data_IF_320594674616
#
_entry.id   IF_320594674616
#
_cell.length_a   1.000
_cell.length_b   1.000
_cell.length_c   1.000
_cell.angle_alpha   90.00
_cell.angle_beta   90.00
_cell.angle_gamma   90.00
#
_symmetry.space_group_name_H-M   'P 1'
#
loop_
_entity.id
_entity.type
_entity.pdbx_description
1 polymer ?
#
# COMPACT_ATOMS: atom_id res chain seq x y z
N UNK A 1 -8.77 40.51 -40.10
CA UNK A 1 -9.83 40.38 -39.07
C UNK A 1 -9.71 38.72 -38.39
N UNK A 2 -8.81 38.41 -37.96
CA UNK A 2 -8.32 37.15 -36.98
C UNK A 2 -9.49 37.09 -35.71
N UNK A 3 -10.05 36.10 -35.75
CA UNK A 3 -11.24 35.86 -34.48
C UNK A 3 -10.00 34.77 -33.38
N UNK A 4 -9.55 35.79 -32.95
CA UNK A 4 -9.25 34.80 -31.52
C UNK A 4 -9.89 33.87 -30.84
N UNK A 5 -9.68 32.59 -30.85
CA UNK A 5 -10.70 31.73 -30.19
C UNK A 5 -10.37 31.59 -28.93
N UNK A 6 -11.38 31.90 -27.62
CA UNK A 6 -10.27 31.96 -26.29
C UNK A 6 -10.01 30.51 -26.15
N UNK A 7 -8.83 30.47 -25.48
CA UNK A 7 -7.93 29.35 -24.97
C UNK A 7 -8.98 29.08 -23.79
N UNK A 8 -9.49 27.93 -23.61
CA UNK A 8 -10.53 27.74 -22.30
C UNK A 8 -9.08 27.48 -21.82
N UNK A 9 -8.72 28.53 -20.42
CA UNK A 9 -8.05 28.16 -18.73
C UNK A 9 -9.00 27.07 -18.40
N UNK A 10 -9.09 26.11 -18.52
CA UNK A 10 -9.37 25.03 -17.52
C UNK A 10 -8.74 25.41 -16.17
N UNK A 11 -9.54 25.89 -15.26
CA UNK A 11 -9.35 26.28 -13.77
C UNK A 11 -8.10 24.58 -13.35
N UNK A 12 -7.51 25.38 -13.50
CA UNK A 12 -5.98 24.59 -12.61
C UNK A 12 -6.60 24.40 -10.89
N UNK A 13 -7.18 23.55 -10.90
CA UNK A 13 -7.57 23.19 -9.50
C UNK A 13 -5.68 22.88 -8.98
N UNK A 14 -5.94 23.36 -8.31
CA UNK A 14 -4.69 23.71 -6.93
C UNK A 14 -3.47 22.47 -7.17
N UNK A 15 -2.93 21.92 -7.78
CA UNK A 15 -2.08 20.41 -8.34
C UNK A 15 -1.08 20.73 -7.28
N UNK A 16 -1.45 19.23 -6.37
CA UNK A 16 -0.64 18.86 -5.38
C UNK A 16 0.60 19.01 -5.56
N UNK A 17 2.03 19.53 -4.63
CA UNK A 17 3.22 18.93 -5.64
C UNK A 17 3.14 17.72 -5.20
N UNK A 18 3.93 17.18 -5.77
CA UNK A 18 4.36 15.60 -5.91
C UNK A 18 5.26 15.17 -5.04
N UNK A 19 6.27 16.51 -4.91
CA UNK A 19 7.08 16.12 -3.72
C UNK A 19 6.82 15.91 -2.69
N UNK A 20 5.72 16.21 -1.86
CA UNK A 20 4.97 16.26 -0.95
C UNK A 20 4.24 15.04 -0.44
N UNK A 21 3.82 14.57 -1.97
CA UNK A 21 2.62 13.08 -1.91
C UNK A 21 3.64 11.66 -1.98
N UNK A 22 4.07 11.49 -3.40
CA UNK A 22 5.12 11.08 -3.42
C UNK A 22 5.67 10.09 -3.03
N UNK A 23 6.51 10.28 -1.96
CA UNK A 23 7.44 9.85 -1.30
C UNK A 23 6.47 9.09 0.03
N UNK A 24 5.22 9.90 0.79
CA UNK A 24 4.75 9.16 1.53
C UNK A 24 4.11 8.17 1.23
N UNK A 25 3.33 8.34 0.16
CA UNK A 25 2.79 7.01 -0.65
C UNK A 25 3.41 5.76 -0.92
N UNK A 26 4.37 5.75 -1.20
CA UNK A 26 5.23 4.70 -2.05
C UNK A 26 6.11 4.11 -0.65
N UNK A 27 6.18 5.09 0.32
CA UNK A 27 6.76 4.79 1.88
C UNK A 27 5.40 3.59 2.71
N UNK A 28 4.11 3.84 2.29
CA UNK A 28 2.80 3.66 2.48
C UNK A 28 2.76 2.17 2.52
N UNK A 29 3.37 2.05 1.06
CA UNK A 29 3.26 0.41 0.32
C UNK A 29 3.93 -0.68 1.00
N UNK A 30 5.78 -0.08 0.90
CA UNK A 30 6.48 -0.50 1.75
C UNK A 30 6.27 -1.30 3.04
N UNK A 31 6.08 -0.24 3.66
CA UNK A 31 5.18 -1.26 5.28
C UNK A 31 4.76 -2.14 5.27
N UNK A 32 3.66 -2.65 4.91
CA UNK A 32 2.91 -3.59 4.87
C UNK A 32 3.43 -5.00 3.79
N UNK A 33 4.18 -4.79 3.06
CA UNK A 33 4.50 -5.70 2.30
C UNK A 33 5.65 -6.31 2.83
N UNK A 34 6.70 -5.81 3.30
CA UNK A 34 7.42 -6.38 3.96
C UNK A 34 7.03 -6.58 5.74
N UNK A 35 6.32 -6.19 6.58
CA UNK A 35 6.04 -6.90 7.43
C UNK A 35 5.44 -8.14 7.44
N UNK A 36 4.19 -8.27 6.07
CA UNK A 36 3.99 -9.67 5.95
C UNK A 36 4.50 -10.64 4.95
N UNK A 37 5.77 -9.99 4.63
CA UNK A 37 7.06 -11.05 3.46
C UNK A 37 8.01 -11.84 4.74
N UNK A 38 8.13 -10.73 5.71
CA UNK A 38 9.72 -10.68 6.31
C UNK A 38 9.28 -11.10 7.82
N UNK A 39 9.29 -9.59 8.41
CA UNK A 39 8.67 -9.34 9.42
C UNK A 39 8.14 -10.74 10.41
N UNK A 40 7.05 -10.75 9.73
CA UNK A 40 5.89 -12.10 10.28
C UNK A 40 6.55 -13.23 10.23
N UNK A 41 7.63 -13.69 9.04
CA UNK A 41 8.30 -14.66 8.98
C UNK A 41 9.05 -14.88 10.07
N UNK A 42 9.44 -14.04 10.65
CA UNK A 42 11.01 -13.98 11.25
C UNK A 42 10.16 -13.61 12.89
N UNK A 43 9.17 -13.12 13.07
CA UNK A 43 8.03 -12.65 14.69
C UNK A 43 7.97 -14.26 15.23
N UNK A 44 7.16 -15.31 14.10
CA UNK A 44 6.62 -16.34 14.42
C UNK A 44 7.56 -17.04 14.49
N UNK A 45 8.83 -16.93 13.57
CA UNK A 45 9.96 -17.96 14.19
C UNK A 45 10.67 -17.73 15.52
N UNK A 46 10.84 -16.64 15.60
CA UNK A 46 11.23 -16.20 16.88
C UNK A 46 10.47 -16.64 18.24
N UNK A 47 9.07 -16.51 17.90
CA UNK A 47 7.99 -16.96 19.32
C UNK A 47 7.85 -18.56 18.95
N UNK A 48 8.58 -19.63 18.44
CA UNK A 48 8.76 -20.85 18.20
C UNK A 48 7.33 -21.70 17.94
N UNK A 49 6.90 -21.30 16.54
CA UNK A 49 5.99 -21.66 15.82
C UNK A 49 6.74 -21.90 15.12
N UNK A 50 6.30 -23.43 14.57
CA UNK A 50 6.64 -24.11 13.73
C UNK A 50 6.85 -23.63 11.88
N UNK A 51 8.09 -24.13 11.10
CA UNK A 51 8.53 -23.40 9.98
C UNK A 51 8.23 -23.11 9.32
N UNK A 52 7.00 -24.93 9.07
CA UNK A 52 6.06 -25.52 8.02
C UNK A 52 4.93 -24.79 7.93
N UNK A 53 4.65 -24.46 9.57
CA UNK A 53 3.18 -23.53 9.57
C UNK A 53 3.38 -21.65 9.61
N UNK A 54 4.61 -21.08 9.81
CA UNK A 54 5.07 -20.18 9.24
C UNK A 54 5.54 -19.74 7.90
N UNK A 55 6.23 -20.87 7.25
CA UNK A 55 6.26 -20.79 6.06
C UNK A 55 4.54 -21.07 4.98
N UNK A 56 3.67 -21.79 5.36
CA UNK A 56 2.24 -22.05 4.36
C UNK A 56 1.48 -20.54 4.97
N UNK A 57 1.20 -20.45 5.74
CA UNK A 57 0.36 -19.38 6.52
C UNK A 57 1.11 -17.69 6.01
N UNK A 58 2.35 -17.66 5.84
CA UNK A 58 2.76 -16.20 5.29
C UNK A 58 2.84 -16.03 4.11
N UNK A 59 3.30 -17.51 3.41
CA UNK A 59 3.28 -17.09 1.53
C UNK A 59 1.48 -16.64 1.29
N UNK A 60 0.31 -17.46 2.15
CA UNK A 60 -0.91 -16.78 1.82
C UNK A 60 -1.22 -15.31 2.27
N UNK A 61 -0.33 -14.65 2.81
CA UNK A 61 -0.64 -13.79 2.79
C UNK A 61 -0.01 -12.43 1.94
N UNK A 62 0.94 -13.41 0.89
CA UNK A 62 0.98 -12.63 -0.61
C UNK A 62 0.32 -12.49 -1.26
N UNK A 63 -0.60 -13.64 -1.06
CA UNK A 63 -1.90 -13.64 -2.37
C UNK A 63 -2.66 -12.58 -2.95
N UNK A 64 -2.79 -11.28 -1.60
CA UNK A 64 -3.76 -10.37 -2.59
C UNK A 64 -2.90 -9.52 -3.67
N UNK A 65 -1.76 -9.22 -3.64
CA UNK A 65 -0.72 -8.60 -4.25
C UNK A 65 -1.06 -9.83 -5.83
N UNK A 66 -0.99 -11.13 -6.12
CA UNK A 66 -1.71 -11.58 -7.32
C UNK A 66 -2.75 -11.46 -7.76
N UNK A 67 -3.82 -10.89 -6.94
CA UNK A 67 -5.13 -10.80 -6.70
C UNK A 67 -5.51 -9.18 -7.57
N UNK A 68 -4.46 -8.43 -7.86
CA UNK A 68 -4.92 -6.88 -8.06
C UNK A 68 -5.47 -6.83 -8.76
N UNK A 69 -5.55 -7.50 -10.22
CA UNK A 69 -6.71 -7.27 -11.51
C UNK A 69 -8.22 -7.72 -11.03
N UNK A 70 -7.85 -8.44 -9.85
CA UNK A 70 -9.60 -8.39 -9.63
C UNK A 70 -9.74 -7.19 -8.59
N UNK A 71 -8.92 -6.50 -7.35
CA UNK A 71 -9.27 -5.53 -7.11
C UNK A 71 -9.40 -4.13 -7.19
N UNK A 72 -8.61 -4.07 -8.37
CA UNK A 72 -8.49 -2.98 -9.49
C UNK A 72 -10.06 -2.74 -10.51
N UNK A 73 -10.42 -3.49 -10.57
CA UNK A 73 -11.86 -3.88 -11.24
C UNK A 73 -13.43 -3.47 -10.07
N UNK A 74 -12.74 -3.97 -9.31
CA UNK A 74 -13.82 -3.45 -8.12
C UNK A 74 -14.03 -2.05 -7.38
N UNK A 75 -12.32 -1.54 -7.52
CA UNK A 75 -11.85 -0.31 -6.56
C UNK A 75 -12.84 0.91 -7.68
N UNK A 76 -12.44 0.42 -9.34
CA UNK A 76 -13.33 1.49 -10.13
C UNK A 76 -14.67 1.72 -10.44
N UNK A 77 -15.16 0.79 -9.91
CA UNK A 77 -16.87 1.12 -9.79
C UNK A 77 -17.34 1.43 -8.40
N UNK A 78 -16.80 1.42 -7.26
CA UNK A 78 -16.84 1.80 -5.89
C UNK A 78 -16.02 3.09 -5.24
N UNK A 79 -15.92 4.45 -5.86
CA UNK A 79 -14.87 5.23 -4.66
C UNK A 79 -13.78 5.88 -5.62
N UNK A 80 -13.34 6.88 -5.08
CA UNK A 80 -12.30 7.36 -5.61
C UNK A 80 -10.86 7.31 -5.08
N UNK A 81 -9.85 6.61 -6.05
CA UNK A 81 -8.70 6.23 -5.77
C UNK A 81 -7.90 6.69 -4.37
N UNK A 82 -8.06 8.26 -4.24
CA UNK A 82 -7.61 8.82 -3.13
C UNK A 82 -8.38 8.59 -1.80
N UNK A 83 -9.89 7.54 -2.05
CA UNK A 83 -10.52 7.63 -0.98
C UNK A 83 -9.51 6.50 -0.04
N UNK A 84 -9.64 5.65 -1.44
CA UNK A 84 -8.79 4.12 -0.92
C UNK A 84 -7.31 4.43 -0.18
N UNK A 85 -6.57 5.47 -0.43
CA UNK A 85 -5.27 5.61 -0.03
C UNK A 85 -4.94 5.50 1.49
N UNK A 86 -6.58 6.94 1.77
CA UNK A 86 -6.58 7.07 3.26
C UNK A 86 -7.20 5.63 4.10
N UNK A 87 -8.24 4.98 3.40
CA UNK A 87 -8.74 4.34 4.25
C UNK A 87 -7.67 2.98 4.62
N UNK A 88 -7.05 2.96 3.95
CA UNK A 88 -6.28 1.54 3.51
C UNK A 88 -5.07 2.13 4.75
N UNK A 89 -4.66 2.86 4.75
CA UNK A 89 -4.04 3.81 5.64
C UNK A 89 -4.12 3.24 6.72
N UNK A 90 -5.47 3.81 7.40
CA UNK A 90 -5.91 3.82 8.47
C UNK A 90 -5.90 2.48 8.86
N UNK A 91 -7.10 1.75 7.76
CA UNK A 91 -7.16 -0.06 8.40
C UNK A 91 -5.70 -0.61 8.64
N UNK A 92 -4.88 -0.14 7.65
CA UNK A 92 -3.19 -0.68 7.82
C UNK A 92 -2.52 -0.48 9.50
N UNK A 93 -2.64 0.76 9.57
CA UNK A 93 -2.28 1.24 10.76
C UNK A 93 -2.93 0.59 12.19
N UNK A 94 -4.63 0.07 12.29
CA UNK A 94 -5.19 -0.26 12.52
C UNK A 94 -4.88 -1.94 12.72
N UNK A 95 -4.73 -2.45 11.75
CA UNK A 95 -4.57 -3.70 12.16
C UNK A 95 -3.29 -4.20 12.45
N UNK A 96 -2.27 -3.56 12.15
CA UNK A 96 -0.58 -3.14 13.09
C UNK A 96 -0.61 -3.06 14.70
N UNK A 97 -1.49 -2.39 14.98
CA UNK A 97 -1.89 -2.31 16.37
C UNK A 97 -2.06 -3.53 17.02
N UNK A 98 -3.67 -3.85 16.38
CA UNK A 98 -4.08 -4.90 16.95
C UNK A 98 -3.06 -6.54 16.63
N UNK A 99 -2.69 -6.59 15.56
CA UNK A 99 -1.37 -7.71 15.82
C UNK A 99 -0.35 -7.31 16.81
N UNK A 100 0.08 -5.93 17.19
CA UNK A 100 1.02 -6.11 18.86
C UNK A 100 -0.19 -6.72 19.85
N UNK A 101 -1.59 -6.21 19.80
CA UNK A 101 -1.95 -6.96 21.14
C UNK A 101 -2.31 -8.00 21.55
N UNK A 102 -2.48 -8.85 19.79
CA UNK A 102 -2.77 -10.49 20.16
C UNK A 102 -1.26 -11.75 20.67
N UNK A 103 -0.12 -10.58 20.56
CA UNK A 103 0.64 -11.30 20.93
C UNK A 103 0.71 -12.08 22.49
N UNK A 104 0.41 -11.13 23.05
CA UNK A 104 0.37 -12.00 24.92
C UNK A 104 -0.42 -13.01 24.66
N UNK A 105 -1.66 -13.11 23.37
CA UNK A 105 -3.16 -13.73 23.88
C UNK A 105 -2.57 -15.32 23.68
N UNK A 106 -3.10 -16.53 24.45
CA UNK A 106 -3.06 -17.79 24.10
C UNK A 106 -3.06 -18.16 22.55
N UNK A 107 -3.75 -17.69 21.64
CA UNK A 107 -3.80 -18.18 20.29
C UNK A 107 -3.51 -16.95 19.73
N UNK A 108 -2.50 -16.57 20.02
CA UNK A 108 -2.02 -15.44 19.19
C UNK A 108 -1.58 -15.47 18.01
N UNK A 109 -1.17 -16.94 17.77
CA UNK A 109 -0.47 -16.96 15.95
C UNK A 109 -1.85 -16.87 15.15
N UNK A 110 -3.11 -17.40 15.45
CA UNK A 110 -4.32 -17.60 14.08
C UNK A 110 -4.74 -16.14 14.59
N UNK A 111 -4.82 -15.48 15.71
CA UNK A 111 -5.57 -14.23 15.35
C UNK A 111 -4.80 -13.47 15.12
N UNK A 112 -3.29 -13.94 14.76
CA UNK A 112 -2.23 -12.71 14.10
C UNK A 112 -2.23 -12.48 12.34
N UNK A 113 -2.34 -13.89 12.15
CA UNK A 113 -2.58 -14.26 10.64
C UNK A 113 -3.94 -13.70 10.22
N UNK A 114 -5.10 -14.12 10.96
CA UNK A 114 -6.74 -13.40 10.46
C UNK A 114 -6.33 -11.63 10.52
N UNK A 115 -5.64 -11.09 11.45
CA UNK A 115 -5.86 -9.50 11.18
C UNK A 115 -4.52 -9.19 9.78
N UNK A 116 -3.36 -9.83 9.52
CA UNK A 116 -2.55 -9.87 8.94
C UNK A 116 -3.30 -10.08 7.51
N UNK A 117 -3.98 -11.17 6.92
CA UNK A 117 -4.80 -11.14 6.26
C UNK A 117 -5.41 -10.14 5.70
N UNK A 118 -6.25 -9.24 6.83
CA UNK A 118 -6.89 -7.75 6.20
C UNK A 118 -5.83 -7.00 5.91
N UNK A 119 -4.69 -6.78 6.74
CA UNK A 119 -3.80 -6.22 6.25
C UNK A 119 -3.21 -6.25 5.24
N UNK A 120 -3.32 -7.46 4.86
CA UNK A 120 -2.81 -8.10 2.86
C UNK A 120 -3.62 -7.56 2.20
N UNK A 121 -4.75 -7.48 2.82
CA UNK A 121 -5.84 -7.01 1.41
C UNK A 121 -5.82 -5.55 1.32
N UNK A 122 -6.04 -4.62 2.41
CA UNK A 122 -5.48 -3.63 2.57
C UNK A 122 -4.25 -2.84 1.64
N UNK A 123 -3.04 -3.66 2.05
CA UNK A 123 -1.76 -3.03 1.67
C UNK A 123 -1.91 -3.28 -0.19
N UNK A 124 -2.35 -4.65 -0.70
CA UNK A 124 -2.90 -4.45 -2.02
C UNK A 124 -3.49 -4.02 -2.90
N UNK A 125 -4.81 -2.88 -2.02
CA UNK A 125 -5.46 -1.94 -2.69
C UNK A 125 -4.65 -0.64 -2.49
N UNK A 126 -3.82 -0.93 -1.08
CA UNK A 126 -3.07 0.73 -1.38
C UNK A 126 -2.26 0.60 -2.70
N UNK A 127 -1.14 -0.32 -2.90
CA UNK A 127 -0.68 -0.14 -4.03
C UNK A 127 -1.76 0.36 -5.30
N UNK A 128 -2.45 -0.25 -5.95
CA UNK A 128 -3.68 -0.22 -6.43
C UNK A 128 -3.83 1.31 -6.63
N UNK A 129 -4.48 1.94 -5.40
CA UNK A 129 -4.80 3.47 -5.45
C UNK A 129 -3.58 4.04 -5.80
N UNK A 130 -2.26 3.89 -5.39
CA UNK A 130 -1.27 5.05 -4.72
C UNK A 130 -0.79 4.78 -6.10
N UNK A 131 -0.56 3.83 -7.33
CA UNK A 131 -0.25 3.90 -8.92
C UNK A 131 -1.09 4.34 -9.70
N UNK A 132 -2.17 4.23 -9.21
CA UNK A 132 -3.22 4.89 -9.85
C UNK A 132 -3.49 6.80 -9.57
N UNK A 133 -3.35 7.15 -8.36
CA UNK A 133 -3.55 8.75 -8.45
C UNK A 133 -1.58 8.94 -8.87
N UNK A 134 -0.76 8.44 -8.81
CA UNK A 134 0.23 8.50 -9.59
C UNK A 134 0.52 8.43 -11.10
N UNK A 135 -0.40 7.90 -11.81
CA UNK A 135 -0.50 7.85 -13.19
C UNK A 135 -1.75 9.43 -13.63
N UNK A 136 -2.55 9.40 -12.74
CA UNK A 136 -3.73 10.17 -12.90
C UNK A 136 -3.09 11.69 -12.27
N UNK A 137 -2.59 12.13 -11.78
CA UNK A 137 -1.85 13.08 -11.19
C UNK A 137 -0.40 13.73 -11.89
N UNK A 138 0.07 12.96 -12.40
CA UNK A 138 1.22 12.99 -12.97
C UNK A 138 1.17 13.00 -14.67
N UNK A 139 1.81 14.12 -15.10
CA UNK A 139 2.63 13.83 -16.85
C UNK A 139 3.14 12.73 -17.35
N UNK A 140 3.18 12.41 -18.00
CA UNK A 140 4.29 11.39 -18.39
C UNK A 140 5.73 11.71 -18.13
N UNK A 141 6.44 13.16 -18.47
CA UNK A 141 7.27 13.67 -18.13
C UNK A 141 8.10 13.99 -16.09
N UNK A 142 6.64 13.93 -16.21
CA UNK A 142 6.42 13.87 -14.56
C UNK A 142 6.61 12.57 -13.96
N UNK A 143 6.05 11.68 -14.65
CA UNK A 143 6.32 10.42 -13.85
C UNK A 143 7.62 9.70 -14.26
N UNK A 144 8.59 9.83 -15.34
CA UNK A 144 9.73 9.52 -15.53
C UNK A 144 10.68 10.64 -14.70
N UNK A 145 10.31 11.25 -13.98
CA UNK A 145 11.16 12.23 -13.15
C UNK A 145 11.17 11.85 -11.89
N UNK A 146 9.42 11.37 -11.21
CA UNK A 146 9.66 10.98 -9.98
C UNK A 146 9.84 9.22 -9.84
N UNK A 147 9.98 8.60 -10.57
CA UNK A 147 9.86 6.69 -11.05
C UNK A 147 10.68 6.60 -10.08
N UNK A 148 12.12 7.63 -9.98
CA UNK A 148 13.39 7.18 -8.96
C UNK A 148 13.13 7.05 -7.61
N UNK A 149 11.84 8.09 -7.46
CA UNK A 149 11.38 8.76 -5.95
C UNK A 149 10.57 7.72 -5.26
N UNK A 150 9.46 6.97 -5.86
CA UNK A 150 9.13 6.01 -5.72
C UNK A 150 9.92 4.44 -5.53
N UNK A 151 10.76 3.51 -6.43
CA UNK A 151 11.62 2.74 -5.74
C UNK A 151 12.39 3.56 -4.57
N UNK A 152 12.74 4.81 -4.28
CA UNK A 152 13.71 4.95 -3.04
C UNK A 152 12.80 5.03 -1.77
N UNK A 153 11.72 5.69 -1.87
CA UNK A 153 11.22 5.50 -0.88
C UNK A 153 10.42 4.03 -0.49
N UNK A 154 9.96 3.18 -1.46
CA UNK A 154 9.62 1.77 -1.31
C UNK A 154 10.50 1.16 -0.56
N UNK A 155 11.74 1.12 -1.04
CA UNK A 155 12.70 0.25 -0.28
C UNK A 155 13.26 0.96 0.75
N UNK A 156 13.07 2.52 0.88
CA UNK A 156 13.41 2.95 2.63
C UNK A 156 12.50 2.47 3.18
N UNK A 157 11.09 2.08 3.12
CA UNK A 157 10.42 1.34 3.72
C UNK A 157 10.92 -0.07 4.56
N UNK A 158 11.31 -0.65 3.40
CA UNK A 158 11.75 -2.13 3.56
C UNK A 158 13.01 -2.34 4.55
N UNK A 159 13.78 -1.03 4.43
CA UNK A 159 15.32 -0.86 5.16
C UNK A 159 15.04 -0.53 6.40
N UNK A 160 14.28 -0.01 6.73
CA UNK A 160 13.39 0.51 8.34
C UNK A 160 12.80 -0.69 9.18
N UNK A 161 11.95 -1.33 8.20
CA UNK A 161 11.28 -2.53 8.97
C UNK A 161 11.87 -3.92 8.89
N UNK A 162 13.42 -3.59 8.58
CA UNK A 162 14.46 -5.08 8.67
C UNK A 162 15.59 -4.50 9.45
#
# INVERSE_FOLDING_TARGET
MEEQTPTTEVSRAKRRNPIAWVPSVYFGMGLPYVALSLVSVLMFTDLGIDKGDVTFWTSLLVLPWSLKPLFSLVMELFGTKRQYIYITEAVSALMFGLVCFSLPLPSFFSISIALMGVLAISGSMHDIAGDGVYMQELSPAEQGQFAGWQGAFYNLAKILTN
#
